data_IF_234106068562
#
_entry.id   IF_234106068562
#
_cell.length_a   1.000
_cell.length_b   1.000
_cell.length_c   1.000
_cell.angle_alpha   90.00
_cell.angle_beta   90.00
_cell.angle_gamma   90.00
#
_symmetry.space_group_name_H-M   'P 1'
#
loop_
_entity.id
_entity.type
_entity.pdbx_description
1 polymer ?
#
# COMPACT_ATOMS: atom_id res chain seq x y z
N UNK A 1 -5.18 -10.11 7.39
CA UNK A 1 -5.67 -9.70 5.83
C UNK A 1 -5.79 -8.00 6.10
N UNK A 2 -5.11 -7.42 5.11
CA UNK A 2 -5.54 -6.54 4.71
C UNK A 2 -6.71 -5.93 4.50
N UNK A 3 -7.47 -5.81 5.15
CA UNK A 3 -9.12 -5.50 4.71
C UNK A 3 -9.36 -4.46 3.49
N UNK A 4 -9.56 -4.45 2.34
CA UNK A 4 -9.36 -3.42 1.25
C UNK A 4 -10.94 -2.45 1.73
N UNK A 5 -10.60 -1.56 1.42
CA UNK A 5 -12.14 -0.53 2.19
C UNK A 5 -13.04 -0.87 0.57
N UNK A 6 -14.05 -0.53 0.72
CA UNK A 6 -15.08 -0.36 -0.57
C UNK A 6 -14.88 0.75 -0.95
N UNK A 7 -15.40 1.35 -2.34
CA UNK A 7 -15.64 3.29 -2.43
C UNK A 7 -16.36 3.60 -1.86
N UNK A 8 -15.60 4.45 -1.36
CA UNK A 8 -15.87 5.94 -0.08
C UNK A 8 -16.49 4.96 0.99
N UNK A 9 -16.74 3.78 1.67
CA UNK A 9 -16.97 3.43 2.69
C UNK A 9 -16.50 4.25 3.97
N UNK A 10 -15.32 4.79 4.13
CA UNK A 10 -14.76 5.52 4.97
C UNK A 10 -15.43 6.66 5.05
N UNK A 11 -14.98 7.60 3.87
CA UNK A 11 -15.76 8.44 3.53
C UNK A 11 -17.20 8.39 3.91
N UNK A 12 -17.96 7.82 3.51
CA UNK A 12 -19.77 7.51 4.35
C UNK A 12 -20.03 6.98 5.62
N UNK A 13 -18.41 6.83 6.05
CA UNK A 13 -19.19 6.49 7.73
C UNK A 13 -19.12 7.39 8.85
N UNK A 14 -20.62 7.42 9.12
CA UNK A 14 -21.05 8.69 9.89
C UNK A 14 -20.31 9.60 10.95
N UNK A 15 -18.80 8.69 11.67
CA UNK A 15 -18.47 9.58 12.37
C UNK A 15 -17.36 9.70 11.84
N UNK A 16 -16.95 9.42 10.73
CA UNK A 16 -15.70 10.39 9.82
C UNK A 16 -16.21 11.41 9.07
N UNK A 17 -17.53 11.14 8.42
CA UNK A 17 -18.27 12.16 7.80
C UNK A 17 -18.65 13.73 8.85
N UNK A 18 -18.36 13.33 9.57
CA UNK A 18 -18.66 14.47 10.95
C UNK A 18 -17.56 14.90 11.88
N UNK A 19 -16.12 14.28 11.25
CA UNK A 19 -15.07 14.72 11.93
C UNK A 19 -14.17 16.10 11.06
N UNK A 20 -13.66 16.33 11.94
CA UNK A 20 -12.75 17.44 11.32
C UNK A 20 -11.53 17.55 10.41
N UNK A 21 -11.33 15.66 10.33
CA UNK A 21 -10.48 15.13 9.54
C UNK A 21 -11.26 14.96 8.10
N UNK A 22 -12.75 14.59 8.08
CA UNK A 22 -13.39 14.60 6.56
C UNK A 22 -13.49 16.16 6.24
N UNK A 23 -13.64 16.77 7.05
CA UNK A 23 -13.68 18.45 6.77
C UNK A 23 -12.39 18.85 6.23
N UNK A 24 -11.72 18.59 6.60
CA UNK A 24 -10.26 19.37 6.07
C UNK A 24 -9.75 18.25 4.51
N UNK A 25 -10.01 16.79 4.61
CA UNK A 25 -10.18 16.45 3.15
C UNK A 25 -10.68 16.73 2.55
N UNK A 26 -12.30 17.26 2.56
CA UNK A 26 -13.42 17.85 1.72
C UNK A 26 -12.87 19.04 1.13
N UNK A 27 -12.14 19.85 1.82
CA UNK A 27 -11.35 21.48 1.77
C UNK A 27 -10.24 21.28 0.68
N UNK A 28 -9.74 20.35 0.97
CA UNK A 28 -8.14 19.73 0.37
C UNK A 28 -7.89 18.50 0.53
N UNK A 29 -8.37 17.93 -0.89
CA UNK A 29 -7.93 16.24 -0.74
C UNK A 29 -6.76 15.74 -0.32
N UNK A 30 -6.99 14.59 -0.48
CA UNK A 30 -5.12 13.67 0.31
C UNK A 30 -4.57 13.81 -1.47
N UNK A 31 -3.76 14.39 -1.40
CA UNK A 31 -2.55 14.47 -2.35
C UNK A 31 -1.52 13.06 -2.65
N UNK A 32 -2.48 11.88 -3.49
CA UNK A 32 -2.29 10.53 -3.53
C UNK A 32 -1.16 10.52 -4.64
N UNK A 33 -0.02 10.03 -5.06
CA UNK A 33 0.86 9.93 -5.69
C UNK A 33 0.83 8.44 -5.97
N UNK A 34 0.70 7.49 -6.92
CA UNK A 34 0.61 6.35 -7.36
C UNK A 34 1.44 6.01 -8.96
N UNK A 35 3.14 5.66 -8.90
CA UNK A 35 3.86 5.27 -9.61
C UNK A 35 3.55 3.72 -10.13
N UNK A 36 3.90 3.34 -10.79
CA UNK A 36 3.32 2.35 -11.31
C UNK A 36 1.90 2.00 -11.68
N UNK A 37 0.96 3.23 -12.27
CA UNK A 37 -0.56 3.69 -12.02
C UNK A 37 -1.20 2.31 -13.25
N UNK A 38 -0.39 1.44 -14.00
CA UNK A 38 -1.28 0.46 -14.89
C UNK A 38 -2.05 -0.19 -14.55
N UNK A 39 -3.61 -0.16 -14.37
CA UNK A 39 -4.50 -0.48 -14.29
C UNK A 39 -5.84 0.48 -13.33
N UNK A 40 -5.11 1.49 -13.40
CA UNK A 40 -5.70 2.80 -12.09
C UNK A 40 -5.38 2.60 -11.03
N UNK A 41 -5.59 3.98 -10.32
CA UNK A 41 -5.43 4.09 -8.70
C UNK A 41 -5.10 2.68 -7.82
N UNK A 42 -4.49 2.82 -7.23
CA UNK A 42 -4.45 1.28 -6.00
C UNK A 42 -5.20 1.55 -5.09
N UNK A 43 -5.94 0.14 -4.84
CA UNK A 43 -7.43 0.43 -4.15
C UNK A 43 -6.95 0.65 -2.32
N UNK A 44 -6.24 0.96 -2.18
CA UNK A 44 -5.55 1.13 -0.85
C UNK A 44 -6.86 2.92 -0.14
N UNK A 45 -6.67 3.86 -1.54
CA UNK A 45 -7.34 4.65 -1.15
C UNK A 45 -8.87 4.97 -1.69
N UNK A 46 -9.65 3.53 -1.80
CA UNK A 46 -10.95 3.64 -2.13
C UNK A 46 -11.68 4.24 -0.87
N UNK A 47 -11.50 3.13 -0.15
CA UNK A 47 -12.19 3.99 1.09
C UNK A 47 -12.52 5.25 1.67
N UNK A 48 -11.44 6.46 0.75
CA UNK A 48 -11.93 7.83 0.23
C UNK A 48 -11.80 8.55 -0.28
N UNK A 49 -12.03 7.67 -2.13
CA UNK A 49 -11.99 8.32 -2.99
C UNK A 49 -12.54 9.68 -3.57
N UNK A 50 -13.91 10.25 -3.20
CA UNK A 50 -14.07 11.54 -3.38
C UNK A 50 -13.32 12.72 -2.84
N UNK A 51 -12.26 12.02 -1.49
CA UNK A 51 -11.64 13.07 -0.81
C UNK A 51 -10.11 12.84 -1.14
N UNK A 52 -9.88 12.21 -2.62
CA UNK A 52 -8.34 11.64 -2.11
C UNK A 52 -8.38 12.32 -3.90
N UNK A 53 -7.14 12.92 -4.13
CA UNK A 53 -6.81 13.55 -5.76
C UNK A 53 -5.86 12.33 -6.07
N UNK A 54 -5.69 11.83 -7.45
CA UNK A 54 -4.91 10.83 -7.68
C UNK A 54 -3.96 11.55 -8.62
N UNK A 55 -2.89 11.29 -8.58
CA UNK A 55 -1.82 11.70 -9.66
C UNK A 55 -1.14 10.37 -9.83
N UNK A 56 -1.19 10.02 -11.14
CA UNK A 56 -0.38 8.57 -11.44
C UNK A 56 0.37 8.07 -12.10
N UNK A 57 1.33 7.91 -12.63
CA UNK A 57 2.56 7.93 -13.44
C UNK A 57 2.45 6.88 -14.23
N UNK A 58 2.80 6.41 -15.34
CA UNK A 58 2.33 5.31 -16.06
C UNK A 58 3.38 5.57 -17.53
N UNK A 59 4.61 5.05 -17.51
CA UNK A 59 4.92 5.34 -19.27
C UNK A 59 4.62 5.31 -20.33
N UNK A 60 3.69 4.05 -20.70
CA UNK A 60 2.61 3.50 -21.21
C UNK A 60 1.58 4.71 -21.70
N UNK A 61 1.31 5.45 -23.03
CA UNK A 61 0.88 6.44 -22.83
C UNK A 61 -0.70 6.13 -23.55
N UNK A 62 -0.75 4.91 -23.71
CA UNK A 62 -1.87 4.04 -24.44
C UNK A 62 -2.82 3.57 -23.35
N UNK A 63 -2.23 3.16 -22.55
CA UNK A 63 -2.42 2.59 -20.96
C UNK A 63 -3.12 3.95 -20.52
N UNK A 64 -2.66 5.17 -20.54
CA UNK A 64 -2.87 5.97 -19.90
C UNK A 64 -4.05 6.58 -20.26
N UNK A 65 -4.36 6.93 -22.05
CA UNK A 65 -5.39 7.22 -22.64
C UNK A 65 -6.61 6.45 -21.88
N UNK A 66 -6.78 5.37 -21.82
CA UNK A 66 -7.62 4.04 -21.50
C UNK A 66 -7.82 4.37 -20.01
N UNK A 67 -7.13 4.59 -19.38
CA UNK A 67 -7.26 4.54 -17.51
C UNK A 67 -8.28 6.29 -17.45
N UNK A 68 -7.77 7.44 -18.18
CA UNK A 68 -8.74 8.52 -18.32
C UNK A 68 -10.03 8.44 -19.06
N UNK A 69 -10.47 7.79 -19.53
CA UNK A 69 -11.47 7.18 -20.41
C UNK A 69 -12.49 6.82 -19.48
N UNK A 70 -11.93 6.19 -18.86
CA UNK A 70 -12.48 4.82 -17.63
C UNK A 70 -12.69 5.52 -16.29
N UNK A 71 -12.22 6.32 -16.41
CA UNK A 71 -12.26 7.81 -14.85
C UNK A 71 -13.64 8.65 -15.00
N UNK A 72 -13.05 9.37 -16.34
CA UNK A 72 -14.08 9.90 -17.03
C UNK A 72 -15.52 9.71 -16.78
N UNK A 73 -15.60 8.30 -17.09
CA UNK A 73 -17.10 7.54 -16.44
C UNK A 73 -17.89 7.15 -15.74
N UNK A 74 -17.06 7.09 -14.30
CA UNK A 74 -17.26 6.54 -13.05
C UNK A 74 -16.67 7.61 -12.41
N UNK A 75 -16.14 8.81 -12.20
CA UNK A 75 -15.72 10.27 -11.48
C UNK A 75 -15.67 9.60 -9.98
N UNK A 76 -14.85 8.44 -9.74
CA UNK A 76 -14.74 8.20 -8.58
C UNK A 76 -13.66 9.41 -7.35
N UNK A 77 -12.94 9.70 -8.05
CA UNK A 77 -11.86 10.56 -7.30
C UNK A 77 -12.21 12.23 -7.46
N UNK A 78 -12.12 13.19 -6.19
CA UNK A 78 -12.26 14.56 -6.63
C UNK A 78 -11.37 14.84 -7.61
N UNK A 79 -10.16 14.25 -7.95
CA UNK A 79 -9.03 14.72 -8.98
C UNK A 79 -8.53 13.67 -9.42
N UNK A 80 -8.42 13.54 -10.57
CA UNK A 80 -7.17 12.37 -11.22
C UNK A 80 -7.03 12.86 -12.44
N UNK A 81 -5.63 12.76 -12.36
CA UNK A 81 -4.51 12.77 -13.41
C UNK A 81 -3.45 11.90 -13.81
N UNK A 82 -2.86 11.69 -14.83
CA UNK A 82 -1.45 10.97 -15.04
C UNK A 82 -0.72 11.79 -16.28
N UNK A 83 0.47 10.98 -15.57
CA UNK A 83 1.85 11.61 -16.52
C UNK A 83 2.43 10.37 -16.96
N UNK A 84 2.45 10.64 -18.27
CA UNK A 84 2.26 9.16 -19.23
C UNK A 84 4.06 9.24 -19.53
N UNK A 85 5.00 9.18 -18.31
CA UNK A 85 6.17 9.61 -18.10
C UNK A 85 6.95 8.00 -17.60
N UNK A 86 7.88 7.75 -17.88
CA UNK A 86 8.57 7.04 -16.85
C UNK A 86 9.49 7.71 -15.58
N UNK A 87 9.49 7.42 -14.59
CA UNK A 87 10.36 7.82 -13.28
C UNK A 87 11.90 7.27 -13.10
N UNK A 88 12.67 8.17 -12.71
CA UNK A 88 14.35 7.60 -12.15
C UNK A 88 14.77 8.18 -10.83
N UNK A 89 16.31 7.91 -10.99
CA UNK A 89 17.18 8.72 -9.86
C UNK A 89 17.47 10.24 -10.54
N UNK A 90 17.37 10.27 -12.23
CA UNK A 90 17.84 11.36 -12.94
C UNK A 90 17.10 11.50 -13.98
N UNK A 91 17.25 12.61 -14.05
CA UNK A 91 16.57 12.81 -16.08
C UNK A 91 17.56 12.35 -16.58
N UNK A 92 17.27 11.35 -17.45
CA UNK A 92 17.84 10.44 -17.98
C UNK A 92 17.26 9.37 -19.47
N UNK A 93 18.14 8.92 -20.24
CA UNK A 93 17.11 8.03 -21.33
C UNK A 93 17.40 6.75 -21.16
N UNK A 94 16.36 6.51 -20.94
CA UNK A 94 16.16 4.78 -20.03
C UNK A 94 15.56 3.77 -20.92
N UNK A 95 15.97 2.21 -20.67
CA UNK A 95 15.24 1.42 -21.63
C UNK A 95 14.25 0.79 -20.90
N UNK A 96 13.20 0.39 -21.03
CA UNK A 96 12.15 -0.62 -20.86
C UNK A 96 11.78 -1.51 -21.10
N UNK A 97 12.10 -2.36 -20.29
CA UNK A 97 12.05 -4.04 -20.88
C UNK A 97 10.89 -4.30 -21.20
N UNK A 98 10.17 -4.78 -21.90
CA UNK A 98 9.19 -5.26 -22.18
C UNK A 98 8.58 -7.00 -22.12
N UNK A 99 7.73 -7.49 -21.18
CA UNK A 99 7.57 -9.01 -20.62
C UNK A 99 6.54 -9.32 -21.37
N UNK A 100 6.50 -10.25 -21.37
CA UNK A 100 5.19 -11.25 -22.33
C UNK A 100 3.59 -10.59 -21.20
N UNK A 101 3.69 -10.18 -19.78
CA UNK A 101 3.16 -9.82 -18.79
C UNK A 101 3.30 -8.35 -18.79
N UNK A 102 2.35 -7.55 -19.49
CA UNK A 102 2.64 -6.23 -19.37
C UNK A 102 2.79 -5.33 -17.64
N UNK A 103 2.37 -6.07 -16.76
CA UNK A 103 2.47 -5.62 -15.47
C UNK A 103 4.07 -6.67 -14.45
N UNK A 104 5.01 -6.34 -15.42
CA UNK A 104 6.16 -6.80 -15.45
C UNK A 104 6.90 -6.17 -16.09
N UNK A 105 6.48 -5.22 -16.95
CA UNK A 105 7.65 -4.55 -17.57
C UNK A 105 8.10 -3.44 -16.20
N UNK A 106 9.65 -3.61 -16.85
CA UNK A 106 10.74 -2.54 -15.90
C UNK A 106 11.57 -2.33 -16.74
N UNK A 107 12.61 -1.20 -15.98
CA UNK A 107 14.00 -0.43 -16.38
C UNK A 107 14.90 -1.34 -16.64
N UNK A 108 14.76 -2.33 -15.54
CA UNK A 108 15.80 -3.43 -14.98
C UNK A 108 15.24 -4.20 -16.06
N UNK A 109 16.29 -5.04 -16.69
CA UNK A 109 16.81 -6.53 -16.90
C UNK A 109 16.27 -7.49 -16.40
N UNK A 110 14.91 -8.44 -16.85
CA UNK A 110 14.76 -9.86 -15.98
C UNK A 110 16.17 -10.61 -15.38
N UNK A 111 16.13 -10.98 -14.66
CA UNK A 111 17.19 -11.97 -13.84
C UNK A 111 16.32 -13.65 -14.48
N UNK A 112 16.54 -13.63 -15.88
CA UNK A 112 16.23 -15.35 -16.03
C UNK A 112 16.66 -16.52 -15.40
N UNK A 113 17.85 -16.36 -15.19
CA UNK A 113 17.90 -17.68 -14.16
C UNK A 113 17.65 -18.08 -12.73
N UNK A 114 17.28 -16.58 -12.24
CA UNK A 114 16.09 -16.35 -10.96
C UNK A 114 15.02 -17.14 -11.28
N UNK A 115 14.37 -16.53 -12.13
CA UNK A 115 12.89 -16.60 -12.63
C UNK A 115 12.86 -18.05 -13.58
N UNK A 116 13.78 -18.62 -13.83
CA UNK A 116 13.35 -19.79 -14.96
C UNK A 116 13.77 -21.45 -13.80
N UNK A 117 14.53 -21.03 -12.46
CA UNK A 117 14.25 -21.72 -11.25
C UNK A 117 13.12 -21.65 -10.85
N UNK A 118 12.29 -20.47 -10.85
CA UNK A 118 11.22 -20.51 -9.88
C UNK A 118 10.18 -20.67 -11.08
N UNK A 119 10.35 -21.50 -11.85
CA UNK A 119 8.95 -21.36 -13.23
C UNK A 119 8.35 -19.64 -13.19
N UNK A 120 8.90 -19.03 -13.77
CA UNK A 120 8.25 -17.74 -13.58
C UNK A 120 8.16 -17.34 -15.19
N UNK A 121 6.89 -18.21 -15.81
CA UNK A 121 6.96 -17.95 -17.28
C UNK A 121 6.45 -16.41 -17.91
N UNK A 122 5.87 -15.59 -16.99
CA UNK A 122 5.37 -14.28 -17.53
C UNK A 122 6.68 -12.86 -17.20
N UNK A 123 7.79 -13.74 -17.24
CA UNK A 123 8.55 -12.68 -17.37
C UNK A 123 9.66 -12.59 -18.68
N UNK A 124 9.07 -13.60 -19.81
CA UNK A 124 9.68 -13.76 -21.00
C UNK A 124 9.79 -11.95 -21.17
N UNK A 125 11.40 -11.66 -22.18
CA UNK A 125 10.95 -10.59 -22.70
C UNK A 125 10.95 -10.80 -24.35
N UNK A 126 10.26 -9.85 -24.58
CA UNK A 126 9.82 -9.72 -26.06
C UNK A 126 10.03 -8.61 -26.77
N UNK A 127 10.74 -7.69 -26.24
CA UNK A 127 11.19 -6.45 -26.89
C UNK A 127 11.81 -5.43 -25.56
N UNK A 128 11.77 -4.19 -26.30
CA UNK A 128 12.20 -3.39 -25.22
C UNK A 128 12.30 -1.99 -26.45
N UNK A 129 11.85 -0.90 -25.49
CA UNK A 129 11.72 0.55 -26.09
C UNK A 129 12.95 1.95 -25.27
N UNK A 130 13.24 2.88 -25.69
CA UNK A 130 13.94 3.61 -25.16
C UNK A 130 12.60 4.88 -24.88
N UNK A 131 13.12 5.63 -23.38
CA UNK A 131 12.09 6.56 -23.10
C UNK A 131 12.71 7.38 -22.12
N UNK A 132 12.65 8.77 -22.50
CA UNK A 132 13.15 9.56 -20.99
C UNK A 132 12.04 9.68 -19.94
N UNK A 133 13.44 9.20 -18.83
CA UNK A 133 12.96 9.20 -17.58
C UNK A 133 13.53 10.93 -16.52
N UNK A 134 12.16 11.13 -15.68
CA UNK A 134 12.68 12.41 -14.79
C UNK A 134 12.64 11.92 -13.63
N UNK A 135 13.05 12.76 -12.69
CA UNK A 135 12.55 12.70 -11.03
C UNK A 135 11.40 13.28 -10.67
N UNK A 136 10.89 12.10 -9.83
CA UNK A 136 9.69 12.80 -9.08
C UNK A 136 9.87 14.12 -8.25
N UNK A 137 10.66 14.66 -7.72
CA UNK A 137 10.84 15.76 -7.49
C UNK A 137 10.46 17.14 -8.25
N UNK A 138 11.42 16.70 -9.63
CA UNK A 138 11.10 17.32 -10.74
C UNK A 138 9.76 17.81 -11.52
N UNK A 139 9.09 16.89 -11.14
CA UNK A 139 7.62 16.96 -11.41
C UNK A 139 6.66 17.79 -10.87
N UNK A 140 6.56 17.31 -9.24
CA UNK A 140 5.86 17.66 -8.32
C UNK A 140 6.45 19.31 -7.65
N UNK A 141 7.81 19.40 -8.15
CA UNK A 141 8.27 20.86 -7.45
C UNK A 141 8.33 21.61 -8.64
N UNK A 142 8.00 21.31 -9.75
CA UNK A 142 8.41 21.87 -11.09
C UNK A 142 7.11 22.11 -11.79
N UNK A 143 6.58 21.77 -12.71
CA UNK A 143 5.17 22.05 -13.53
C UNK A 143 3.95 21.99 -13.03
N UNK A 144 3.73 21.40 -11.92
CA UNK A 144 2.86 21.21 -10.93
C UNK A 144 3.27 21.57 -9.58
N UNK A 145 4.15 22.50 -9.01
CA UNK A 145 4.09 22.79 -7.87
C UNK A 145 3.00 24.00 -7.59
N UNK A 146 2.64 24.43 -7.96
CA UNK A 146 1.08 25.24 -7.75
C UNK A 146 -0.25 24.43 -7.84
N UNK A 147 -0.16 23.15 -7.63
CA UNK A 147 -1.18 22.57 -8.13
C UNK A 147 -1.70 22.01 -6.75
N UNK A 148 -2.47 20.81 -6.27
CA UNK A 148 -2.84 20.00 -5.47
C UNK A 148 -1.50 19.94 -4.20
N UNK A 149 -1.32 19.78 -3.30
CA UNK A 149 -0.27 19.08 -2.16
C UNK A 149 0.21 17.94 -2.78
N UNK A 150 0.51 17.14 -4.13
CA UNK A 150 0.80 16.13 -4.26
C UNK A 150 1.82 15.41 -3.48
N UNK A 151 1.80 14.12 -3.27
CA UNK A 151 2.97 13.80 -2.68
C UNK A 151 2.64 13.18 -1.35
N UNK A 152 1.52 13.39 -0.52
CA UNK A 152 1.15 13.69 1.12
C UNK A 152 1.80 12.05 1.54
N UNK A 153 0.59 10.84 0.42
CA UNK A 153 0.90 9.65 0.41
C UNK A 153 1.15 9.06 -1.02
N UNK A 154 2.07 7.87 -0.69
CA UNK A 154 3.07 7.60 -2.35
C UNK A 154 2.54 6.18 -2.42
N UNK A 155 2.05 5.62 -3.16
CA UNK A 155 2.20 4.02 -4.14
C UNK A 155 3.40 4.02 -4.58
N UNK A 156 4.15 3.32 -4.22
CA UNK A 156 5.39 2.61 -5.59
C UNK A 156 5.25 1.39 -5.71
N UNK A 157 4.77 0.84 -7.43
CA UNK A 157 4.72 -0.40 -7.62
C UNK A 157 5.30 -0.35 -9.17
N UNK A 158 6.98 -0.43 -9.43
CA UNK A 158 7.49 -0.20 -11.08
C UNK A 158 8.26 -1.31 -11.27
N UNK A 159 8.22 -2.59 -10.57
CA UNK A 159 8.86 -3.76 -10.63
C UNK A 159 10.30 -3.66 -10.98
N UNK A 160 11.18 -3.21 -9.44
CA UNK A 160 12.20 -3.73 -9.24
C UNK A 160 13.27 -2.10 -9.57
N UNK A 161 12.52 -0.98 -9.42
CA UNK A 161 13.44 0.31 -9.86
C UNK A 161 12.76 1.24 -8.66
N UNK A 162 12.27 1.04 -7.56
CA UNK A 162 11.43 1.55 -6.71
C UNK A 162 12.51 2.81 -5.65
N UNK A 163 13.83 1.54 -5.60
CA UNK A 163 14.92 2.55 -4.81
C UNK A 163 15.51 3.43 -5.83
N UNK A 164 15.56 3.56 -6.90
CA UNK A 164 15.88 4.75 -7.94
C UNK A 164 15.05 5.79 -8.23
N UNK A 165 13.46 5.94 -7.95
CA UNK A 165 12.85 6.77 -8.06
C UNK A 165 12.65 7.13 -6.80
N UNK A 166 12.56 6.56 -5.71
CA UNK A 166 13.25 6.85 -4.30
C UNK A 166 14.36 8.07 -4.17
N UNK A 167 15.54 8.12 -4.80
CA UNK A 167 16.27 8.74 -4.83
C UNK A 167 15.99 10.23 -5.47
N UNK A 168 15.35 10.17 -6.59
CA UNK A 168 14.68 10.74 -7.35
C UNK A 168 13.49 12.14 -6.58
N UNK A 169 13.30 11.35 -5.40
CA UNK A 169 12.55 12.12 -4.82
C UNK A 169 12.68 12.54 -3.24
N UNK A 170 13.69 12.54 -3.77
CA UNK A 170 14.31 13.34 -1.90
C UNK A 170 13.70 14.48 -1.43
N UNK A 171 13.29 15.58 -1.76
CA UNK A 171 12.58 16.55 -1.37
C UNK A 171 11.20 15.98 -0.94
N UNK A 172 9.94 15.54 -1.78
CA UNK A 172 8.74 15.19 -1.25
C UNK A 172 9.21 14.31 -0.44
N UNK A 173 9.40 13.60 0.30
CA UNK A 173 10.35 12.74 1.12
C UNK A 173 10.41 13.30 2.16
N UNK A 174 11.06 14.09 2.32
CA UNK A 174 11.67 15.31 3.25
C UNK A 174 10.43 16.13 3.78
N UNK A 175 9.16 16.65 2.45
CA UNK A 175 8.78 18.31 2.68
C UNK A 175 7.35 17.77 2.70
N UNK A 176 6.77 16.58 2.33
CA UNK A 176 5.50 16.09 1.74
C UNK A 176 5.08 14.92 2.36
N UNK A 177 5.49 13.87 2.43
CA UNK A 177 4.96 12.54 2.26
C UNK A 177 5.32 11.89 3.77
N UNK A 178 4.13 11.90 3.93
CA UNK A 178 3.79 11.12 5.78
C UNK A 178 3.47 9.53 5.69
N UNK A 179 3.06 8.98 4.39
CA UNK A 179 3.35 7.26 4.28
C UNK A 179 3.63 7.00 3.17
N UNK A 180 4.39 6.20 2.70
CA UNK A 180 4.18 5.15 1.58
C UNK A 180 4.35 3.86 1.81
N UNK A 181 3.37 3.28 0.69
CA UNK A 181 3.54 1.81 -0.22
C UNK A 181 4.46 1.56 -1.25
N UNK A 182 5.72 0.85 -0.78
CA UNK A 182 6.20 0.62 -1.76
C UNK A 182 6.77 -1.26 -1.78
N UNK A 183 6.35 -1.76 -3.51
CA UNK A 183 6.58 -2.47 -3.59
C UNK A 183 8.30 -3.15 -3.68
N UNK A 184 8.82 -3.79 -2.90
CA UNK A 184 10.35 -4.56 -2.38
C UNK A 184 10.30 -6.13 -2.60
N UNK A 185 11.25 -6.13 -2.76
CA UNK A 185 11.76 -7.54 -2.85
C UNK A 185 12.80 -8.04 -2.22
N UNK A 186 12.65 -9.81 -1.70
CA UNK A 186 13.68 -10.15 -1.34
C UNK A 186 14.68 -11.15 -1.98
N UNK A 187 15.05 -11.00 -3.20
CA UNK A 187 15.63 -11.75 -3.90
C UNK A 187 15.71 -10.46 -5.54
N UNK A 188 16.26 -10.92 -6.23
CA UNK A 188 16.75 -10.06 -7.25
C UNK A 188 15.93 -10.96 -8.40
N UNK A 189 14.35 -10.19 -8.54
CA UNK A 189 13.55 -10.61 -9.84
C UNK A 189 13.97 -10.30 -11.29
N UNK A 190 14.78 -8.85 -10.76
CA UNK A 190 15.67 -8.02 -12.23
C UNK A 190 16.63 -8.14 -11.88
N UNK A 191 17.93 -7.63 -12.53
CA UNK A 191 19.63 -7.82 -12.90
C UNK A 191 19.61 -6.57 -11.87
N UNK A 192 20.40 -6.38 -10.73
CA UNK A 192 20.74 -5.06 -10.39
C UNK A 192 19.93 -4.93 -9.25
N UNK A 193 18.65 -5.18 -9.34
CA UNK A 193 17.81 -4.77 -8.36
C UNK A 193 18.13 -4.12 -7.10
N UNK A 194 17.53 -3.36 -6.26
CA UNK A 194 17.69 -3.35 -5.22
C UNK A 194 17.10 -3.92 -4.40
N UNK A 195 17.00 -4.16 -3.16
CA UNK A 195 16.31 -5.06 -1.89
C UNK A 195 15.54 -4.42 -0.99
N UNK A 196 14.45 -4.84 0.21
CA UNK A 196 14.30 -4.27 0.03
C UNK A 196 15.15 -3.77 1.99
N UNK A 197 16.50 -4.56 2.23
CA UNK A 197 17.40 -3.54 3.12
C UNK A 197 17.86 -1.79 2.43
N UNK A 198 17.84 -1.95 1.04
CA UNK A 198 18.33 -0.80 0.63
C UNK A 198 17.10 0.41 0.62
N UNK A 199 15.91 -0.36 0.23
CA UNK A 199 14.81 0.84 0.36
C UNK A 199 14.35 0.92 2.03
N UNK A 200 14.52 0.09 2.95
CA UNK A 200 14.38 0.55 4.41
C UNK A 200 15.38 1.54 4.63
N UNK A 201 16.76 1.33 4.31
CA UNK A 201 17.85 1.90 4.87
C UNK A 201 17.42 3.54 4.15
N UNK A 202 17.20 3.74 3.57
CA UNK A 202 16.60 5.04 2.41
C UNK A 202 15.67 5.96 3.04
N UNK A 203 14.51 4.93 3.15
CA UNK A 203 13.29 5.92 3.75
C UNK A 203 13.51 6.00 5.66
N UNK A 204 14.32 5.21 5.86
CA UNK A 204 14.62 5.63 7.28
C UNK A 204 15.36 6.84 7.69
N UNK A 205 16.07 7.04 6.40
CA UNK A 205 17.08 7.87 6.48
C UNK A 205 16.67 9.50 5.91
N UNK A 206 14.99 9.35 5.88
CA UNK A 206 14.17 10.39 5.36
C UNK A 206 13.09 10.52 6.83
N UNK A 207 13.03 9.73 7.72
CA UNK A 207 12.79 9.85 8.87
C UNK A 207 11.37 9.30 8.71
N UNK A 208 11.41 8.27 7.92
CA UNK A 208 10.41 7.00 7.56
C UNK A 208 10.65 5.60 8.87
N UNK A 209 9.43 5.17 9.46
CA UNK A 209 9.66 3.44 10.28
C UNK A 209 8.61 2.46 9.37
N UNK A 210 9.34 1.67 9.36
CA UNK A 210 8.73 0.40 9.34
C UNK A 210 7.64 -0.35 10.03
N UNK A 211 6.61 -0.17 8.54
CA UNK A 211 5.26 -0.53 9.81
C UNK A 211 5.12 -1.55 9.78
N UNK A 212 5.26 -2.18 8.41
CA UNK A 212 4.84 -3.84 8.22
C UNK A 212 4.94 -4.50 6.84
N UNK A 213 4.59 -5.41 6.32
CA UNK A 213 4.51 -6.13 4.97
C UNK A 213 2.80 -6.26 4.67
N UNK A 214 2.59 -5.70 3.29
CA UNK A 214 1.26 -6.71 2.83
C UNK A 214 1.32 -7.59 2.84
N UNK A 215 0.64 -8.65 2.35
CA UNK A 215 0.96 -10.41 1.96
C UNK A 215 1.94 -10.38 1.06
N UNK A 216 3.42 -11.09 1.46
CA UNK A 216 4.05 -11.40 1.24
C UNK A 216 4.08 -12.53 -0.02
N UNK A 217 4.33 -12.30 -1.05
CA UNK A 217 4.51 -13.04 -2.22
C UNK A 217 5.43 -14.03 -2.23
N UNK A 218 5.34 -15.70 -1.54
CA UNK A 218 6.48 -16.77 -1.60
C UNK A 218 5.94 -17.24 -2.71
N UNK A 219 7.21 -17.96 -3.37
CA UNK A 219 7.00 -19.38 -3.99
C UNK A 219 7.80 -20.16 -3.88
N UNK A 220 7.96 -21.53 -4.57
CA UNK A 220 8.59 -22.58 -4.78
C UNK A 220 9.24 -23.47 -5.90
N UNK A 221 9.76 -23.89 -6.01
CA UNK A 221 10.60 -24.69 -7.49
C UNK A 221 9.69 -25.45 -8.05
N UNK A 222 8.87 -25.83 -6.86
CA UNK A 222 7.51 -26.59 -7.59
C UNK A 222 8.05 -28.10 -7.95
N UNK A 223 8.46 -28.40 -7.07
CA UNK A 223 8.91 -30.07 -7.50
C UNK A 223 8.16 -31.22 -6.23
N UNK A 224 7.86 -30.57 -5.61
CA UNK A 224 6.48 -30.83 -4.87
C UNK A 224 5.07 -30.79 -5.05
N UNK A 225 4.49 -31.77 -4.61
CA UNK A 225 2.78 -32.03 -4.52
C UNK A 225 2.35 -31.07 -3.63
N UNK A 226 1.74 -29.68 -4.27
CA UNK A 226 1.67 -28.86 -2.86
C UNK A 226 -0.17 -28.94 -2.52
N UNK A 227 -0.57 -29.77 -3.20
CA UNK A 227 -2.21 -30.20 -2.68
C UNK A 227 -1.23 -31.20 -1.40
N UNK A 228 -0.47 -32.18 -1.89
CA UNK A 228 -0.17 -33.05 -0.38
C UNK A 228 0.77 -32.54 1.20
N UNK A 229 1.90 -31.35 0.04
CA UNK A 229 2.90 -31.00 1.46
C UNK A 229 2.19 -29.35 1.65
N UNK A 230 2.17 -29.03 2.87
CA UNK A 230 2.23 -27.74 3.46
C UNK A 230 3.79 -27.30 3.55
N UNK A 231 4.51 -26.66 2.71
CA UNK A 231 5.80 -26.74 3.49
C UNK A 231 6.35 -24.97 3.09
N UNK A 232 7.25 -24.65 3.81
CA UNK A 232 7.71 -23.30 3.89
C UNK A 232 7.94 -22.99 2.03
N UNK A 233 7.77 -22.20 1.32
CA UNK A 233 8.42 -21.03 0.92
C UNK A 233 9.28 -19.88 0.76
N UNK A 234 9.79 -19.62 -0.38
CA UNK A 234 10.67 -18.66 -0.29
C UNK A 234 10.15 -17.66 -0.45
N UNK A 235 10.17 -16.32 0.76
CA UNK A 235 9.56 -14.89 0.38
C UNK A 235 10.16 -14.19 -1.22
N UNK A 236 9.55 -13.86 -2.10
CA UNK A 236 10.11 -12.96 -3.06
C UNK A 236 10.10 -11.65 -3.17
N UNK A 237 8.85 -11.05 -2.94
CA UNK A 237 8.37 -9.37 -2.94
C UNK A 237 7.04 -9.39 -1.80
N UNK A 238 6.52 -8.13 -1.14
CA UNK A 238 5.37 -7.57 -0.85
C UNK A 238 5.95 -6.48 -0.97
N UNK A 239 4.51 -5.94 -0.64
CA UNK A 239 4.42 -4.17 -0.17
C UNK A 239 4.99 -4.36 0.97
N UNK A 240 6.17 -3.23 1.37
CA UNK A 240 6.39 -2.52 2.70
C UNK A 240 5.72 -0.98 3.12
N UNK A 241 5.22 -1.01 4.19
CA UNK A 241 4.20 0.26 4.74
C UNK A 241 5.49 1.17 5.38
N UNK A 242 5.87 2.24 5.22
CA UNK A 242 6.22 3.08 6.03
C UNK A 242 5.42 4.27 6.69
N UNK A 243 5.44 4.75 7.64
CA UNK A 243 5.03 5.90 8.20
C UNK A 243 5.92 6.91 8.80
N UNK A 244 5.79 8.25 8.50
CA UNK A 244 6.74 9.51 9.18
C UNK A 244 5.96 9.34 11.02
N UNK A 245 6.07 8.48 11.64
CA UNK A 245 5.90 8.60 12.72
C UNK A 245 6.23 9.45 13.86
N UNK A 246 5.57 10.59 14.12
CA UNK A 246 6.00 11.65 15.19
C UNK A 246 5.80 10.86 16.34
N UNK A 247 5.32 9.64 17.08
CA UNK A 247 5.37 9.36 18.33
C UNK A 247 6.93 8.45 18.29
N UNK A 248 7.40 7.65 17.58
CA UNK A 248 8.37 6.68 17.57
C UNK A 248 9.78 7.83 16.88
N UNK A 249 9.83 8.82 16.07
CA UNK A 249 10.74 9.82 15.77
C UNK A 249 11.13 10.25 17.17
N UNK A 250 12.40 10.61 17.08
CA UNK A 250 13.26 11.64 18.03
C UNK A 250 12.89 13.11 17.58
N UNK A 251 13.38 14.01 18.82
CA UNK A 251 13.11 14.74 19.22
C UNK A 251 12.49 15.85 17.87
N UNK A 252 13.36 15.59 17.10
CA UNK A 252 12.65 16.39 15.44
C UNK A 252 12.15 16.45 14.74
N UNK A 253 11.97 15.04 14.35
CA UNK A 253 9.93 14.66 13.86
C UNK A 253 9.20 15.48 14.11
N UNK A 254 8.65 16.73 13.56
CA UNK A 254 7.46 17.45 14.02
C UNK A 254 6.59 17.64 12.33
N UNK A 255 5.29 16.55 12.52
CA UNK A 255 4.54 16.79 11.06
C UNK A 255 3.57 18.07 11.63
N UNK A 256 2.83 18.94 10.24
CA UNK A 256 1.73 19.95 10.74
C UNK A 256 0.65 18.94 10.79
N UNK A 257 -0.07 19.85 11.13
CA UNK A 257 -1.41 19.52 11.64
C UNK A 257 -2.27 19.00 10.60
N UNK A 258 -1.90 19.23 9.28
CA UNK A 258 -2.38 18.25 8.22
C UNK A 258 -1.81 17.28 7.97
N UNK A 259 -0.77 17.45 8.33
CA UNK A 259 0.22 16.31 8.17
C UNK A 259 -0.03 14.93 9.11
N UNK A 260 -0.63 15.28 10.16
CA UNK A 260 -0.82 14.50 11.20
C UNK A 260 -2.20 13.74 10.85
N UNK A 261 -3.20 14.80 10.28
CA UNK A 261 -4.78 14.40 9.90
C UNK A 261 -4.38 13.67 8.69
N UNK A 262 -3.85 13.30 7.88
CA UNK A 262 -3.47 12.61 6.38
C UNK A 262 -2.44 11.07 6.97
N UNK A 263 -1.45 11.22 7.65
CA UNK A 263 -1.49 10.38 8.05
C UNK A 263 -2.34 9.30 9.16
N UNK A 264 -2.99 10.17 10.24
CA UNK A 264 -3.89 9.36 10.64
C UNK A 264 -5.24 8.47 9.88
N UNK A 265 -5.60 9.38 8.49
CA UNK A 265 -5.88 8.70 7.37
C UNK A 265 -5.82 7.50 6.85
N UNK A 266 -4.56 7.57 6.48
CA UNK A 266 -3.32 6.73 5.86
C UNK A 266 -3.42 5.41 6.57
N UNK A 267 -3.58 5.59 7.82
CA UNK A 267 -3.28 4.92 8.84
C UNK A 267 -4.43 3.99 8.85
N UNK A 268 -5.60 4.33 9.22
CA UNK A 268 -7.09 3.97 9.12
C UNK A 268 -7.12 3.24 7.46
N UNK A 269 -6.59 3.61 6.82
CA UNK A 269 -6.80 2.72 5.25
C UNK A 269 -5.79 1.66 5.50
N UNK A 270 -4.92 1.56 5.61
CA UNK A 270 -4.11 0.79 5.96
C UNK A 270 -4.21 -0.67 7.44
N UNK A 271 -5.31 -0.09 8.11
CA UNK A 271 -5.64 -0.87 9.28
C UNK A 271 -5.06 -0.73 10.54
N UNK A 272 -4.16 -0.22 10.31
CA UNK A 272 -3.19 0.77 11.53
C UNK A 272 -3.96 1.57 12.74
N UNK A 273 -5.00 0.73 13.40
CA UNK A 273 -6.52 1.51 14.18
C UNK A 273 -6.03 1.52 15.62
N UNK A 274 -4.90 0.83 15.91
CA UNK A 274 -4.32 1.34 17.11
C UNK A 274 -3.32 2.63 17.34
N UNK A 275 -2.26 2.41 16.60
CA UNK A 275 -1.62 3.71 16.09
C UNK A 275 -2.35 5.21 15.79
N UNK A 276 -3.58 4.52 14.98
CA UNK A 276 -4.09 5.93 14.34
C UNK A 276 -5.16 6.74 15.48
N UNK A 277 -5.42 5.73 16.31
CA UNK A 277 -5.47 6.65 17.94
C UNK A 277 -5.19 6.98 18.62
N UNK A 278 -3.69 6.48 18.85
CA UNK A 278 -2.56 6.81 19.57
C UNK A 278 -2.01 8.69 19.08
N UNK A 279 -2.04 8.31 18.21
CA UNK A 279 -1.67 9.49 17.06
C UNK A 279 -2.72 10.61 17.45
N UNK A 280 -3.92 10.62 16.80
CA UNK A 280 -5.28 11.27 17.24
C UNK A 280 -5.13 12.06 18.59
N UNK A 281 -5.37 10.84 19.82
CA UNK A 281 -4.94 11.40 21.03
C UNK A 281 -3.65 12.34 21.19
N UNK A 282 -2.49 11.94 20.81
CA UNK A 282 -1.23 12.36 21.36
C UNK A 282 -1.08 14.00 20.43
N UNK A 283 -1.98 14.36 19.48
CA UNK A 283 -1.50 15.40 18.88
C UNK A 283 -2.61 16.59 18.38
N UNK A 284 -4.17 15.77 18.15
CA UNK A 284 -4.85 17.18 18.28
C UNK A 284 -6.01 16.98 19.24
N UNK A 285 -6.34 15.72 19.47
CA UNK A 285 -7.45 15.06 20.93
C UNK A 285 -7.12 15.69 22.26
N UNK A 286 -6.40 16.53 22.20
CA UNK A 286 -5.76 16.77 23.69
C UNK A 286 -7.02 17.12 25.16
N UNK A 287 -8.54 17.52 24.82
CA UNK A 287 -9.56 17.59 25.31
C UNK A 287 -10.26 16.93 25.44
N UNK A 288 -10.49 16.14 26.69
CA UNK A 288 -10.85 14.56 26.68
C UNK A 288 -12.52 15.45 26.94
N UNK A 289 -13.54 14.53 26.28
CA UNK A 289 -14.88 14.65 25.98
C UNK A 289 -15.39 15.68 25.28
N UNK A 290 -14.73 16.42 24.29
CA UNK A 290 -14.96 16.48 22.95
C UNK A 290 -15.67 15.98 22.37
N UNK A 291 -16.86 16.46 21.46
CA UNK A 291 -17.39 16.03 20.61
C UNK A 291 -16.73 14.94 19.70
N UNK A 292 -15.24 15.79 19.02
CA UNK A 292 -14.34 14.96 18.22
C UNK A 292 -13.95 13.97 18.59
N UNK A 293 -13.21 14.13 20.06
CA UNK A 293 -13.17 12.79 20.74
C UNK A 293 -14.03 11.66 21.02
N UNK A 294 -14.91 11.72 20.26
CA UNK A 294 -16.40 10.87 20.70
C UNK A 294 -16.40 9.87 19.53
N UNK A 295 -16.16 11.07 18.30
CA UNK A 295 -16.72 10.48 17.11
C UNK A 295 -15.30 10.30 16.61
N UNK A 296 -14.24 10.43 16.32
CA UNK A 296 -12.87 9.93 16.45
C UNK A 296 -12.57 8.18 16.87
N UNK A 297 -12.86 7.91 18.45
CA UNK A 297 -12.83 6.84 19.26
C UNK A 297 -14.09 5.79 18.84
N UNK A 298 -15.26 6.21 18.76
CA UNK A 298 -16.02 5.76 18.04
C UNK A 298 -15.90 4.36 16.66
N UNK A 299 -15.24 5.90 15.98
CA UNK A 299 -14.99 5.43 14.50
C UNK A 299 -13.55 3.93 14.49
N UNK A 300 -12.58 4.42 14.96
CA UNK A 300 -12.01 3.38 15.28
C UNK A 300 -12.27 2.26 15.89
N UNK A 301 -12.99 2.33 17.05
CA UNK A 301 -13.65 1.14 17.79
C UNK A 301 -14.31 0.25 16.50
N UNK A 302 -15.32 0.43 15.96
CA UNK A 302 -16.64 0.15 14.82
C UNK A 302 -15.62 -0.26 13.58
N UNK A 303 -14.56 0.25 13.23
CA UNK A 303 -13.16 -0.34 12.35
C UNK A 303 -12.39 -1.42 12.86
N UNK A 304 -12.32 -1.07 14.12
CA UNK A 304 -11.80 -2.20 14.58
C UNK A 304 -12.15 -3.56 14.80
N UNK A 305 -13.19 -3.58 15.18
CA UNK A 305 -14.48 -4.95 15.13
C UNK A 305 -14.45 -5.49 14.07
N UNK A 306 -14.54 -4.64 12.91
CA UNK A 306 -14.74 -5.53 11.17
C UNK A 306 -13.65 -6.65 11.67
N UNK A 307 -12.63 -6.61 11.32
CA UNK A 307 -11.87 -7.98 11.21
C UNK A 307 -12.43 -9.18 12.35
N UNK A 308 -12.98 -8.69 13.24
CA UNK A 308 -13.11 -9.96 14.54
C UNK A 308 -14.44 -10.47 13.99
N UNK A 309 -15.31 -9.82 13.41
CA UNK A 309 -16.41 -10.42 12.43
C UNK A 309 -16.35 -11.03 11.54
N UNK A 310 -15.55 -10.87 10.85
CA UNK A 310 -14.77 -11.06 9.14
C UNK A 310 -14.23 -12.95 9.74
N UNK A 311 -13.63 -12.40 10.67
CA UNK A 311 -12.88 -13.98 10.98
C UNK A 311 -13.68 -14.71 11.53
N UNK A 312 -14.80 -14.59 12.12
CA UNK A 312 -15.60 -15.51 12.58
C UNK A 312 -16.31 -16.51 10.66
N UNK A 313 -16.91 -15.66 10.20
CA UNK A 313 -17.29 -16.21 8.91
C UNK A 313 -16.02 -16.72 8.08
N UNK A 314 -14.73 -16.18 8.25
CA UNK A 314 -13.97 -17.32 7.76
C UNK A 314 -13.81 -18.30 8.01
N UNK A 315 -13.65 -18.76 9.31
CA UNK A 315 -13.90 -19.96 9.80
C UNK A 315 -14.55 -20.98 9.32
N UNK A 316 -15.92 -20.58 9.24
CA UNK A 316 -16.92 -21.31 8.82
C UNK A 316 -16.59 -21.74 7.28
N UNK A 317 -16.47 -20.88 6.99
CA UNK A 317 -16.25 -20.86 5.06
C UNK A 317 -15.25 -21.93 5.31
N UNK A 318 -13.97 -21.93 5.88
CA UNK A 318 -13.15 -23.12 6.11
C UNK A 318 -13.59 -24.48 6.25
N UNK A 319 -14.13 -24.16 7.32
CA UNK A 319 -15.32 -25.27 8.23
C UNK A 319 -15.82 -26.45 6.81
N UNK A 320 -16.37 -25.16 6.32
CA UNK A 320 -17.53 -25.93 5.02
C UNK A 320 -16.45 -26.73 3.65
N UNK A 321 -15.67 -25.46 3.21
CA UNK A 321 -14.75 -26.18 2.54
C UNK A 321 -14.16 -27.59 2.55
N UNK A 322 -13.36 -27.70 4.11
CA UNK A 322 -12.93 -28.98 4.19
C UNK A 322 -14.05 -29.88 4.39
N UNK A 323 -15.65 -29.81 5.18
CA UNK A 323 -16.04 -30.74 4.62
C UNK A 323 -16.49 -30.66 3.48
N UNK A 324 -16.48 -30.44 2.30
CA UNK A 324 -17.23 -30.71 1.41
C UNK A 324 -15.96 -31.47 0.24
N UNK A 325 -14.79 -31.04 0.41
CA UNK A 325 -13.37 -31.35 0.14
C UNK A 325 -12.26 -31.83 0.66
N UNK A 326 -12.44 -32.97 1.41
CA UNK A 326 -11.43 -33.55 2.87
C UNK A 326 -10.11 -33.38 2.03
N UNK A 327 -10.11 -34.19 1.27
CA UNK A 327 -8.88 -34.56 -0.32
C UNK A 327 -7.82 -33.25 -0.17
N UNK A 328 -8.61 -32.12 -0.28
CA UNK A 328 -8.06 -30.36 -0.42
C UNK A 328 -7.52 -30.09 1.63
N UNK A 329 -7.83 -30.88 2.15
CA UNK A 329 -8.14 -29.94 3.78
C UNK A 329 -6.44 -28.92 4.11
N UNK A 330 -5.67 -29.74 3.69
CA UNK A 330 -4.20 -29.36 3.77
C UNK A 330 -4.18 -27.71 2.91
N UNK A 331 -4.36 -27.65 1.98
CA UNK A 331 -4.71 -26.41 1.11
C UNK A 331 -5.59 -25.25 1.72
N UNK A 332 -6.48 -25.88 2.10
CA UNK A 332 -7.38 -24.88 2.46
C UNK A 332 -7.00 -24.29 3.81
N UNK A 333 -6.55 -25.07 4.76
CA UNK A 333 -5.88 -25.18 6.03
C UNK A 333 -4.59 -24.02 5.76
N UNK A 334 -4.05 -24.39 4.96
CA UNK A 334 -2.88 -23.55 4.81
C UNK A 334 -3.04 -22.00 4.13
N UNK A 335 -4.01 -22.21 3.14
CA UNK A 335 -4.38 -20.70 3.05
C UNK A 335 -5.41 -19.79 4.09
N UNK A 336 -5.79 -20.38 4.79
CA UNK A 336 -6.62 -19.84 5.53
C UNK A 336 -5.18 -19.21 6.34
N UNK A 337 -4.37 -19.78 7.02
CA UNK A 337 -3.38 -19.41 8.10
C UNK A 337 -2.34 -18.45 7.59
N UNK A 338 -2.04 -18.53 6.30
CA UNK A 338 -1.29 -17.79 5.65
C UNK A 338 -1.95 -16.27 5.56
N UNK A 339 -3.23 -16.32 5.16
CA UNK A 339 -4.36 -14.74 5.16
C UNK A 339 -4.42 -14.34 6.72
N UNK A 340 -4.15 -15.17 7.82
CA UNK A 340 -4.00 -15.19 8.87
C UNK A 340 -3.30 -14.60 9.68
N UNK A 341 -1.93 -14.37 8.89
CA UNK A 341 -0.58 -14.49 9.90
C UNK A 341 -0.29 -12.69 10.39
N UNK A 342 -1.26 -12.18 9.91
CA UNK A 342 -1.06 -10.46 10.67
C UNK A 342 -2.12 -9.90 11.07
N UNK A 343 -2.88 -10.99 11.40
CA UNK A 343 -4.46 -10.56 12.56
C UNK A 343 -4.56 -10.97 13.83
N UNK A 344 -3.34 -11.74 14.45
CA UNK A 344 -3.25 -11.96 15.83
C UNK A 344 -2.17 -11.52 16.47
N UNK A 345 -2.30 -10.60 17.46
CA UNK A 345 -1.19 -10.56 18.00
C UNK A 345 -1.02 -11.90 18.99
N UNK A 346 0.01 -12.55 19.40
CA UNK A 346 -0.10 -13.80 19.84
C UNK A 346 0.03 -13.62 21.53
N UNK A 347 0.52 -12.41 22.30
CA UNK A 347 0.68 -11.88 23.00
C UNK A 347 -0.67 -11.57 23.91
N UNK A 348 -1.89 -11.11 23.08
CA UNK A 348 -2.81 -11.00 23.36
C UNK A 348 -4.59 -11.74 23.52
N UNK A 349 -4.20 -12.88 22.75
CA UNK A 349 -4.42 -14.22 22.95
C UNK A 349 -4.66 -14.69 24.42
N UNK A 350 -3.36 -14.56 25.01
CA UNK A 350 -3.33 -14.96 26.27
C UNK A 350 -3.97 -13.92 27.09
N UNK A 351 -4.16 -12.67 27.35
CA UNK A 351 -4.37 -12.10 27.74
C UNK A 351 -6.18 -11.87 27.79
N UNK A 352 -7.17 -12.59 26.69
CA UNK A 352 -8.42 -12.30 26.81
C UNK A 352 -9.27 -13.41 27.85
N UNK A 353 -9.75 -12.54 29.14
CA UNK A 353 -10.28 -12.96 29.65
C UNK A 353 -11.65 -14.17 29.04
N UNK A 354 -11.87 -15.47 29.30
CA UNK A 354 -12.61 -15.95 28.74
C UNK A 354 -14.05 -15.65 28.38
N UNK A 355 -14.08 -15.30 27.12
CA UNK A 355 -15.30 -15.09 26.56
C UNK A 355 -16.72 -15.04 27.40
N UNK A 356 -17.60 -14.74 27.85
CA UNK A 356 -18.68 -15.13 28.29
C UNK A 356 -19.47 -16.40 27.55
N UNK A 357 -19.39 -17.81 28.16
CA UNK A 357 -20.06 -18.76 27.40
C UNK A 357 -21.81 -18.42 27.39
N UNK A 358 -21.63 -17.66 25.97
CA UNK A 358 -23.07 -18.19 25.52
C UNK A 358 -23.44 -19.31 25.58
N UNK A 359 -24.72 -19.72 26.50
CA UNK A 359 -25.72 -20.20 26.61
C UNK A 359 -26.58 -20.55 25.82
#
# INVERSE_FOLDING_TARGET
MFRQLELDSLADHPDFAKSSVSSCLAKQPLGYVDIGARGGAHDTVFGIARLTAVLGFEPDSEECRRLLAAVEVSKPWALFQLEAVALSRASEEVTLHLLSDPNNHSLLAPNHEFLSRYKMQKWVEIGSQKLNAVTLDSVLFGHRAHETQWGEFIKLDTQGTEFDILVGATRVLSERCVAAVIEVSFCELYKNQKLFSDVEKLMRGHGFSFYGFMPIHSRSCKLLNKHKHITAERALYSDAIFFKDPLDGGPNLRLSARQNLVLFTVAILLNFYDFALELARQTWLKDAGTQENFLIERLINDLSELPVLQSVKDVEELAGQVKNRPELANLFVGNFVDRRRKVCDFDDVLNISPLPRML
#
